data_IF_621713380732
#
_entry.id   IF_621713380732
#
_cell.length_a   1.000
_cell.length_b   1.000
_cell.length_c   1.000
_cell.angle_alpha   90.00
_cell.angle_beta   90.00
_cell.angle_gamma   90.00
#
_symmetry.space_group_name_H-M   'P 1'
#
loop_
_entity.id
_entity.type
_entity.pdbx_description
1 polymer ?
#
# COMPACT_ATOMS: atom_id res chain seq x y z
N UNK A 1 1.17 4.60 16.23
CA UNK A 1 0.85 3.72 15.67
C UNK A 1 -0.48 3.94 15.02
N UNK A 2 -0.98 5.10 14.74
CA UNK A 2 -2.20 4.79 13.95
C UNK A 2 -2.22 4.83 12.39
N UNK A 3 -1.03 5.52 11.62
CA UNK A 3 -0.99 5.41 10.65
C UNK A 3 -1.20 4.12 9.34
N UNK A 4 -0.42 3.39 9.98
CA UNK A 4 -0.78 2.05 9.43
C UNK A 4 -1.75 0.81 9.60
N UNK A 5 -2.24 1.26 10.67
CA UNK A 5 -3.47 0.36 11.53
C UNK A 5 -4.71 1.08 10.20
N UNK A 6 -4.63 1.66 9.84
CA UNK A 6 -6.17 2.24 9.03
C UNK A 6 -5.94 1.37 7.99
N UNK A 7 -7.44 1.14 7.38
CA UNK A 7 -8.12 0.53 6.13
C UNK A 7 -7.27 1.14 4.89
N UNK A 8 -6.71 0.22 4.01
CA UNK A 8 -6.02 1.00 2.96
C UNK A 8 -4.49 1.02 2.99
N UNK A 9 -4.12 1.41 4.03
CA UNK A 9 -2.65 2.27 4.07
C UNK A 9 -1.84 1.19 3.77
N UNK A 10 -1.65 -0.14 4.69
CA UNK A 10 -0.35 -0.68 4.46
C UNK A 10 -0.87 -1.57 2.86
N UNK A 11 -1.85 -1.39 1.83
CA UNK A 11 -2.14 -2.07 0.87
C UNK A 11 -1.58 -0.99 -0.33
N UNK A 12 -2.06 0.30 -0.23
CA UNK A 12 -1.68 1.42 -0.97
C UNK A 12 0.46 0.98 -0.94
N UNK A 13 0.95 0.81 0.23
CA UNK A 13 2.21 0.64 0.01
C UNK A 13 2.87 -0.53 -0.45
N UNK A 14 1.90 -1.82 -0.16
CA UNK A 14 2.45 -3.26 -0.67
C UNK A 14 1.82 -3.00 -2.79
N UNK A 15 0.99 -2.12 -3.02
CA UNK A 15 0.86 -1.44 -4.38
C UNK A 15 1.83 -1.17 -5.01
N UNK A 16 2.53 -0.10 -4.46
CA UNK A 16 3.92 1.11 -5.14
C UNK A 16 4.88 0.17 -4.64
N UNK A 17 5.55 -1.18 -3.73
CA UNK A 17 6.64 -1.78 -4.03
C UNK A 17 7.12 -2.05 -5.04
N UNK A 18 6.45 -2.78 -6.14
CA UNK A 18 7.08 -2.73 -7.54
C UNK A 18 7.33 -2.42 -8.14
N UNK A 19 6.80 -0.61 -7.62
CA UNK A 19 7.24 0.45 -8.86
C UNK A 19 6.17 1.37 -8.56
N UNK A 20 6.60 2.87 -9.23
CA UNK A 20 5.22 3.99 -9.37
C UNK A 20 3.87 3.53 -10.29
N UNK A 21 2.89 4.26 -9.40
CA UNK A 21 1.50 4.06 -10.26
C UNK A 21 0.83 5.13 -10.19
N UNK A 22 0.01 5.17 -11.23
CA UNK A 22 -0.94 6.00 -11.41
C UNK A 22 -1.93 5.81 -10.37
N UNK A 23 -2.92 6.99 -9.97
CA UNK A 23 -4.21 6.66 -9.45
C UNK A 23 -4.93 5.91 -9.72
N UNK A 24 -5.46 5.97 -10.98
CA UNK A 24 -6.32 4.94 -12.09
C UNK A 24 -5.92 3.31 -11.55
N UNK A 25 -4.57 3.42 -11.88
CA UNK A 25 -4.03 1.69 -11.76
C UNK A 25 -4.55 1.72 -10.55
N UNK A 26 -3.56 2.59 -9.37
CA UNK A 26 -3.83 2.10 -7.96
C UNK A 26 -4.98 2.06 -7.56
N UNK A 27 -6.03 2.63 -7.79
CA UNK A 27 -7.57 2.71 -7.57
C UNK A 27 -8.54 1.15 -8.29
N UNK A 28 -7.82 0.90 -9.47
CA UNK A 28 -8.12 -0.63 -9.93
C UNK A 28 -7.67 -1.85 -9.24
N UNK A 29 -6.53 -1.80 -8.43
CA UNK A 29 -5.99 -2.70 -7.09
C UNK A 29 -6.79 -2.61 -6.02
N UNK A 30 -7.55 -1.61 -5.85
CA UNK A 30 -7.93 -1.34 -4.61
C UNK A 30 -9.76 -1.62 -4.56
N UNK A 31 -10.23 -3.03 -4.73
CA UNK A 31 -11.27 -3.15 -4.82
C UNK A 31 -12.49 -2.02 -4.38
N UNK A 32 -12.45 -2.91 -3.22
CA UNK A 32 -13.60 -1.72 -2.41
C UNK A 32 -12.95 -0.52 -1.65
N UNK A 33 -12.04 -0.04 -1.79
CA UNK A 33 -12.13 1.58 -1.53
C UNK A 33 -12.49 2.45 -2.40
N UNK A 34 -13.12 3.26 -1.95
CA UNK A 34 -13.48 4.58 -2.78
C UNK A 34 -12.27 5.61 -3.34
N UNK A 35 -12.98 6.75 -4.46
CA UNK A 35 -11.83 7.06 -5.10
C UNK A 35 -11.25 8.59 -4.21
N UNK A 36 -12.43 8.83 -3.34
CA UNK A 36 -12.13 10.00 -2.39
C UNK A 36 -11.25 9.64 -1.00
N UNK A 37 -11.85 7.82 -1.02
CA UNK A 37 -11.04 7.28 0.23
C UNK A 37 -9.28 7.42 -0.28
N UNK A 38 -9.38 6.60 -1.31
CA UNK A 38 -7.44 6.72 -1.73
C UNK A 38 -6.92 7.77 -1.95
N UNK A 39 -7.62 8.71 -2.40
CA UNK A 39 -6.77 10.47 -2.04
C UNK A 39 -6.34 10.62 -1.23
N UNK A 40 -7.75 10.51 0.26
CA UNK A 40 -7.07 11.17 1.02
C UNK A 40 -5.73 10.21 1.97
N UNK A 41 -6.00 8.56 1.76
CA UNK A 41 -4.85 7.74 2.22
C UNK A 41 -3.41 8.60 1.22
N UNK A 42 -3.83 8.71 0.01
CA UNK A 42 -2.39 9.31 -0.71
C UNK A 42 -2.06 10.34 0.08
N UNK A 43 -2.69 11.47 0.24
CA UNK A 43 -2.30 12.69 1.06
C UNK A 43 -2.06 12.19 2.44
N UNK A 44 -2.44 11.30 3.05
CA UNK A 44 -1.67 11.05 4.61
C UNK A 44 -0.43 10.79 3.93
N UNK A 45 -0.35 9.29 3.46
CA UNK A 45 0.96 8.89 3.10
C UNK A 45 2.13 10.18 2.74
N UNK A 46 1.66 10.87 1.59
CA UNK A 46 2.73 11.64 1.40
C UNK A 46 3.12 12.63 2.14
N UNK A 47 1.86 13.25 3.38
CA UNK A 47 2.06 13.85 4.11
C UNK A 47 3.07 13.56 5.63
N UNK A 48 3.25 11.91 5.69
CA UNK A 48 3.90 11.13 7.00
C UNK A 48 5.53 10.93 5.66
N UNK A 49 5.70 11.41 4.77
CA UNK A 49 6.88 11.08 3.86
C UNK A 49 6.73 9.72 3.32
N UNK A 50 6.17 8.97 3.65
CA UNK A 50 5.98 7.50 2.78
C UNK A 50 5.87 7.43 1.61
N UNK A 51 5.59 7.91 0.63
CA UNK A 51 5.12 8.31 -0.94
C UNK A 51 5.52 9.61 -1.43
N UNK A 52 5.89 9.64 -2.34
CA UNK A 52 6.11 10.71 -3.48
C UNK A 52 4.62 11.23 -4.31
N UNK A 53 4.24 12.17 -5.08
CA UNK A 53 3.75 11.93 -6.40
C UNK A 53 4.63 12.69 -6.90
N UNK A 54 5.22 12.05 -8.42
CA UNK A 54 6.44 12.56 -9.36
C UNK A 54 5.83 13.00 -10.34
N UNK A 55 6.31 14.07 -11.01
CA UNK A 55 6.21 15.11 -12.04
C UNK A 55 5.49 14.75 -13.13
N UNK A 56 4.73 12.84 -13.55
CA UNK A 56 4.06 12.55 -14.29
C UNK A 56 2.71 11.98 -13.94
N UNK A 57 2.45 12.63 -12.47
CA UNK A 57 1.30 12.22 -11.81
C UNK A 57 0.97 10.98 -10.77
N UNK A 58 2.21 9.83 -10.97
CA UNK A 58 2.72 8.29 -10.54
C UNK A 58 2.98 8.98 -9.38
N UNK A 59 2.65 7.91 -8.19
CA UNK A 59 2.79 8.12 -6.92
C UNK A 59 3.83 6.82 -7.00
N UNK A 60 5.13 6.88 -6.00
CA UNK A 60 5.77 6.03 -5.75
C UNK A 60 7.01 6.33 -4.45
N UNK A 61 7.09 5.04 -3.78
CA UNK A 61 7.84 5.05 -2.61
C UNK A 61 8.67 5.98 -2.26
N UNK A 62 8.71 7.23 -1.34
CA UNK A 62 10.02 7.22 -0.45
C UNK A 62 11.50 6.33 -0.09
N UNK A 63 12.56 6.68 -0.04
CA UNK A 63 13.12 5.98 0.82
C UNK A 63 12.91 5.36 2.01
N UNK A 64 12.12 5.69 2.60
CA UNK A 64 11.31 5.72 4.13
C UNK A 64 10.32 4.87 4.14
N UNK A 65 9.87 5.06 2.30
CA UNK A 65 8.59 4.12 2.52
C UNK A 65 8.88 2.61 1.76
N UNK A 66 10.24 3.06 1.41
CA UNK A 66 10.98 1.72 0.55
C UNK A 66 11.71 0.91 2.09
N UNK A 67 12.26 1.52 2.79
CA UNK A 67 12.13 0.82 3.94
C UNK A 67 11.11 -0.05 5.50
N UNK A 68 10.12 0.58 5.30
CA UNK A 68 8.58 0.22 5.72
C UNK A 68 8.41 -1.50 4.84
N UNK A 69 8.29 -0.93 3.72
CA UNK A 69 7.95 -2.62 3.28
C UNK A 69 9.17 -3.48 3.26
N UNK A 70 10.44 -3.31 3.64
CA UNK A 70 11.19 -4.37 3.51
C UNK A 70 11.21 -4.78 5.40
N UNK A 71 10.86 -3.72 6.39
CA UNK A 71 10.02 -4.11 7.49
C UNK A 71 9.41 -5.30 7.44
N UNK A 72 8.29 -4.80 6.91
CA UNK A 72 6.86 -5.39 6.61
C UNK A 72 6.80 -7.16 5.87
N UNK A 73 7.97 -7.28 5.08
CA UNK A 73 8.53 -8.26 4.36
C UNK A 73 7.70 -9.51 5.25
N UNK A 74 8.67 -9.71 6.13
CA UNK A 74 8.26 -11.27 6.93
C UNK A 74 7.19 -11.16 7.66
N UNK A 75 6.34 -10.35 7.79
CA UNK A 75 4.73 -10.08 8.26
C UNK A 75 4.26 -10.60 6.91
N UNK A 76 4.14 -10.48 6.06
CA UNK A 76 3.67 -10.38 4.65
C UNK A 76 3.84 -12.13 4.24
N UNK A 77 5.04 -12.20 4.30
CA UNK A 77 5.31 -13.64 3.84
C UNK A 77 4.78 -14.68 4.83
N UNK A 78 4.55 -14.34 6.39
CA UNK A 78 3.59 -15.20 7.46
C UNK A 78 2.16 -15.25 6.59
N UNK A 79 1.69 -14.25 6.69
CA UNK A 79 -0.26 -13.95 5.97
C UNK A 79 -0.16 -14.90 5.39
N UNK A 80 0.60 -14.73 3.89
CA UNK A 80 0.48 -15.63 3.23
C UNK A 80 0.91 -17.24 3.27
N UNK A 81 1.76 -17.41 4.05
CA UNK A 81 1.72 -18.66 4.36
C UNK A 81 1.07 -19.67 5.32
N UNK A 82 0.17 -18.77 6.48
CA UNK A 82 -0.76 -18.87 7.25
C UNK A 82 -2.46 -18.62 6.73
N UNK A 83 -2.29 -17.84 5.94
CA UNK A 83 -4.00 -17.54 5.77
C UNK A 83 -4.41 -18.01 4.19
N UNK A 84 -3.67 -18.25 3.45
CA UNK A 84 -3.75 -18.67 2.33
C UNK A 84 -4.11 -20.16 2.29
N UNK A 85 -3.22 -21.10 3.55
CA UNK A 85 -3.68 -22.36 3.75
C UNK A 85 -5.12 -22.48 4.33
N UNK A 86 -6.33 -21.65 5.33
CA UNK A 86 -7.42 -21.93 4.96
C UNK A 86 -8.15 -21.67 3.79
N UNK A 87 -8.05 -21.62 2.74
CA UNK A 87 -8.85 -21.74 1.28
C UNK A 87 -8.57 -23.34 1.25
N UNK A 88 -7.88 -24.24 1.43
CA UNK A 88 -7.23 -25.72 0.67
C UNK A 88 -7.92 -26.72 1.25
N UNK A 89 -8.88 -26.30 2.74
CA UNK A 89 -9.29 -27.46 4.00
C UNK A 89 -10.78 -26.65 4.15
N UNK A 90 -11.96 -26.67 3.47
CA UNK A 90 -12.96 -27.09 3.30
C UNK A 90 -13.81 -27.77 2.56
#
# INVERSE_FOLDING_TARGET
>A
MELLGQRWMLRIVWELAPGPLGFLELRRRMDNCSSSMLSVRLQTLQGAGVIVKRADKAYELTMAGSELVRALEPLWAWAASNLDAGAAGE
#
